data_IF_431235743183
#
_entry.id   IF_431235743183
#
_cell.length_a   1.000
_cell.length_b   1.000
_cell.length_c   1.000
_cell.angle_alpha   90.00
_cell.angle_beta   90.00
_cell.angle_gamma   90.00
#
_symmetry.space_group_name_H-M   'P 1'
#
loop_
_entity.id
_entity.type
_entity.pdbx_description
1 polymer ?
#
# COMPACT_ATOMS: atom_id res chain seq x y z
N UNK A 1 -19.42 -4.53 10.67
CA UNK A 1 -18.94 -2.92 11.77
C UNK A 1 -19.37 -1.65 11.56
N UNK A 2 -19.17 -0.97 12.59
CA UNK A 2 -20.14 0.86 12.06
C UNK A 2 -20.07 1.09 11.08
N UNK A 3 -18.52 1.27 10.63
CA UNK A 3 -18.04 1.44 9.46
C UNK A 3 -18.80 1.03 8.54
N UNK A 4 -19.43 -0.27 8.12
CA UNK A 4 -19.91 -0.57 6.73
C UNK A 4 -21.58 0.07 7.42
N UNK A 5 -21.57 0.23 8.39
CA UNK A 5 -23.62 0.87 8.16
C UNK A 5 -23.45 2.03 7.81
N UNK A 6 -22.17 2.41 8.05
CA UNK A 6 -22.12 4.17 7.87
C UNK A 6 -21.95 4.34 6.35
N UNK A 7 -21.27 3.68 5.86
CA UNK A 7 -20.76 3.39 4.33
C UNK A 7 -22.53 3.40 3.43
N UNK A 8 -23.15 2.13 4.22
CA UNK A 8 -24.33 1.95 2.92
C UNK A 8 -25.60 2.90 3.67
N UNK A 9 -25.26 3.81 4.98
CA UNK A 9 -26.44 5.40 5.02
C UNK A 9 -25.42 6.31 4.22
N UNK A 10 -24.48 6.08 3.61
CA UNK A 10 -23.95 7.24 2.64
C UNK A 10 -24.23 7.37 1.52
N UNK A 11 -24.18 5.88 1.05
CA UNK A 11 -24.94 5.56 -0.17
C UNK A 11 -25.91 5.80 -0.39
N UNK A 12 -26.84 5.30 0.28
CA UNK A 12 -28.56 5.37 0.67
C UNK A 12 -28.87 6.98 0.37
N UNK A 13 -28.13 8.07 1.38
CA UNK A 13 -28.18 9.21 1.20
C UNK A 13 -28.22 9.64 -0.65
N UNK A 14 -26.96 9.34 -0.48
CA UNK A 14 -26.78 9.64 -1.97
C UNK A 14 -27.80 9.26 -3.38
N UNK A 15 -28.10 8.19 -2.97
CA UNK A 15 -29.32 7.37 -3.82
C UNK A 15 -30.75 8.22 -4.17
N UNK A 16 -30.83 8.62 -2.81
CA UNK A 16 -32.49 9.67 -2.48
C UNK A 16 -32.26 10.85 -2.46
N UNK A 17 -30.93 11.66 -2.46
CA UNK A 17 -30.75 12.77 -3.18
C UNK A 17 -30.99 13.08 -4.44
N UNK A 18 -30.27 11.64 -5.46
CA UNK A 18 -30.46 11.70 -6.63
C UNK A 18 -31.89 11.58 -7.06
N UNK A 19 -32.58 10.13 -6.46
CA UNK A 19 -34.35 10.38 -6.68
C UNK A 19 -34.88 11.34 -6.48
N UNK A 20 -34.75 12.64 -5.81
CA UNK A 20 -35.56 13.94 -5.61
C UNK A 20 -35.32 14.59 -6.59
N UNK A 21 -33.62 14.64 -7.18
CA UNK A 21 -33.36 15.44 -8.76
C UNK A 21 -34.67 15.03 -9.78
N UNK A 22 -34.78 13.43 -9.86
CA UNK A 22 -35.60 13.28 -10.52
C UNK A 22 -37.36 13.05 -10.31
N UNK A 23 -37.17 13.37 -9.23
CA UNK A 23 -38.75 13.78 -8.76
C UNK A 23 -39.95 12.17 -8.10
N UNK A 24 -38.88 11.62 -7.77
CA UNK A 24 -39.05 9.88 -7.65
C UNK A 24 -39.64 9.63 -5.77
N UNK A 25 -39.59 10.95 -4.90
CA UNK A 25 -39.27 10.60 -3.57
C UNK A 25 -39.20 12.13 -3.08
N UNK A 26 -39.74 12.39 -2.10
CA UNK A 26 -39.83 13.40 -0.77
C UNK A 26 -38.52 13.50 -0.19
N UNK A 27 -38.06 14.76 0.38
CA UNK A 27 -36.90 15.50 0.08
C UNK A 27 -36.76 14.92 1.98
N UNK A 28 -37.46 14.09 2.73
CA UNK A 28 -37.66 13.69 4.31
C UNK A 28 -36.79 12.60 4.31
N UNK A 29 -36.55 11.57 3.20
CA UNK A 29 -36.64 10.52 3.45
C UNK A 29 -35.07 9.96 3.30
N UNK A 30 -33.63 11.07 2.56
CA UNK A 30 -32.91 10.96 2.62
C UNK A 30 -32.23 11.52 4.37
N UNK A 31 -32.71 12.59 4.68
CA UNK A 31 -32.92 13.20 5.95
C UNK A 31 -32.71 12.72 6.99
N UNK A 32 -33.87 11.45 7.38
CA UNK A 32 -34.07 10.71 8.18
C UNK A 32 -33.25 9.58 8.00
N UNK A 33 -32.16 9.62 7.47
CA UNK A 33 -31.60 8.11 7.18
C UNK A 33 -30.07 8.30 8.21
N UNK A 34 -29.69 8.23 9.24
CA UNK A 34 -29.41 8.10 9.93
C UNK A 34 -28.22 7.12 10.22
N UNK A 35 -26.91 7.64 10.56
CA UNK A 35 -25.58 7.04 10.46
C UNK A 35 -25.02 6.94 11.65
N UNK A 36 -24.30 5.61 12.01
CA UNK A 36 -23.42 5.93 13.70
C UNK A 36 -22.92 6.70 13.24
N UNK A 37 -22.90 7.77 14.92
CA UNK A 37 -21.41 8.69 14.72
C UNK A 37 -20.13 7.56 14.80
N UNK A 38 -19.35 8.31 13.45
CA UNK A 38 -17.54 7.43 13.79
C UNK A 38 -17.19 8.71 14.12
N UNK A 39 -16.48 8.71 15.09
CA UNK A 39 -15.44 9.51 15.91
C UNK A 39 -13.89 9.28 15.19
N UNK A 40 -13.81 10.57 14.74
CA UNK A 40 -12.40 10.70 13.77
C UNK A 40 -11.00 9.65 14.24
N UNK A 41 -10.75 9.58 15.38
CA UNK A 41 -9.92 9.33 16.27
C UNK A 41 -10.06 7.73 16.87
N UNK A 42 -11.15 6.99 16.56
CA UNK A 42 -11.61 6.04 17.49
C UNK A 42 -11.07 4.53 17.05
N UNK A 43 -10.14 4.51 16.02
CA UNK A 43 -9.62 3.42 15.39
C UNK A 43 -8.24 3.44 14.50
N UNK A 44 -7.51 4.81 14.81
CA UNK A 44 -6.27 5.02 13.82
C UNK A 44 -5.64 4.08 14.15
N UNK A 45 -5.03 2.67 13.86
CA UNK A 45 -4.07 2.08 14.44
C UNK A 45 -2.54 2.61 13.69
N UNK A 46 -2.10 2.66 15.20
CA UNK A 46 -0.92 3.44 14.74
C UNK A 46 0.38 2.52 14.12
N UNK A 47 0.73 2.55 13.40
CA UNK A 47 1.60 1.95 12.58
C UNK A 47 2.68 1.16 13.30
N UNK A 48 3.34 0.25 12.82
CA UNK A 48 4.35 -0.45 12.98
C UNK A 48 6.07 1.06 14.02
N UNK A 49 6.08 0.72 14.54
CA UNK A 49 7.38 1.70 15.06
C UNK A 49 8.98 1.12 13.97
N UNK A 50 9.39 2.51 14.44
CA UNK A 50 10.79 2.73 13.43
C UNK A 50 11.36 1.02 13.59
N UNK A 51 11.78 0.82 15.24
CA UNK A 51 12.66 -0.11 15.47
C UNK A 51 11.51 -1.76 15.02
N UNK A 52 10.58 -1.68 14.95
CA UNK A 52 9.27 -2.73 14.34
C UNK A 52 9.83 -2.74 12.80
N UNK A 53 9.85 -1.93 11.97
CA UNK A 53 10.39 -1.88 10.39
C UNK A 53 11.50 -2.50 10.49
N UNK A 54 12.14 -1.96 11.07
CA UNK A 54 13.95 -2.27 10.91
C UNK A 54 14.24 -3.47 11.49
N UNK A 55 13.05 -4.71 12.34
CA UNK A 55 12.85 -6.19 12.55
C UNK A 55 12.64 -6.61 11.59
N UNK A 56 11.76 -5.87 10.72
CA UNK A 56 10.59 -6.45 9.85
C UNK A 56 11.54 -6.42 8.43
N UNK A 57 12.61 -5.87 8.14
CA UNK A 57 13.28 -5.27 7.27
C UNK A 57 14.14 -6.73 7.24
N UNK A 58 15.31 -6.76 8.16
CA UNK A 58 15.97 -7.42 8.63
C UNK A 58 15.57 -9.19 9.42
N UNK A 59 14.05 -9.77 9.15
CA UNK A 59 13.71 -10.74 9.03
C UNK A 59 13.74 -10.91 7.63
N UNK A 60 13.30 -10.29 7.18
CA UNK A 60 13.56 -10.73 5.28
C UNK A 60 14.94 -10.74 4.40
N UNK A 61 16.13 -10.48 5.33
CA UNK A 61 17.27 -10.48 4.61
C UNK A 61 17.75 -11.70 4.83
N UNK A 62 16.72 -12.63 3.69
CA UNK A 62 17.75 -14.20 3.69
C UNK A 62 17.51 -14.61 2.00
N UNK A 63 17.87 -15.70 1.34
CA UNK A 63 18.00 -16.06 0.15
C UNK A 63 16.96 -16.93 -0.13
N UNK A 64 15.56 -16.30 0.66
CA UNK A 64 14.44 -17.13 0.12
C UNK A 64 14.05 -16.24 -0.88
N UNK A 65 13.37 -16.81 -1.99
CA UNK A 65 12.75 -16.10 -3.36
C UNK A 65 11.39 -14.90 -2.76
N UNK A 66 10.86 -15.41 -2.01
CA UNK A 66 9.68 -14.77 -0.94
C UNK A 66 10.09 -13.73 -0.38
N UNK A 67 11.49 -13.91 0.43
CA UNK A 67 11.97 -12.93 0.92
C UNK A 67 11.95 -12.19 0.40
N UNK A 68 13.19 -12.10 -0.30
CA UNK A 68 14.05 -11.23 -1.54
C UNK A 68 12.92 -9.88 -1.90
N UNK A 69 11.75 -10.61 -2.43
CA UNK A 69 10.72 -10.10 -3.20
C UNK A 69 9.88 -8.68 -2.27
N UNK A 70 9.76 -9.71 -1.16
CA UNK A 70 8.49 -9.31 -0.56
C UNK A 70 9.56 -8.03 0.63
N UNK A 71 10.70 -8.13 0.76
CA UNK A 71 11.85 -6.72 1.08
C UNK A 71 11.45 -5.61 0.00
N UNK A 72 11.74 -5.86 -1.14
CA UNK A 72 11.28 -4.72 -1.91
C UNK A 72 10.18 -4.10 -1.59
N UNK A 73 8.86 -4.72 -2.05
CA UNK A 73 7.88 -4.36 -1.76
C UNK A 73 7.94 -3.50 -0.15
N UNK A 74 8.24 -4.03 0.66
CA UNK A 74 8.09 -3.43 1.98
C UNK A 74 8.99 -2.42 2.49
N UNK A 75 9.72 -2.28 1.40
CA UNK A 75 10.66 -0.88 1.33
C UNK A 75 10.07 0.29 0.76
N UNK A 76 9.21 -0.14 -0.47
CA UNK A 76 8.17 0.83 -1.19
C UNK A 76 7.42 1.41 -0.11
N UNK A 77 6.85 0.37 0.74
CA UNK A 77 6.04 0.41 1.47
C UNK A 77 6.12 2.24 2.46
N UNK A 78 7.38 1.39 2.98
CA UNK A 78 7.84 2.07 4.11
C UNK A 78 8.32 3.42 4.34
N UNK A 79 9.53 3.59 2.71
CA UNK A 79 10.14 4.49 3.18
C UNK A 79 9.44 5.86 2.16
N UNK A 80 8.55 5.52 0.60
CA UNK A 80 8.07 6.05 -0.26
C UNK A 80 6.51 6.30 0.63
N UNK A 81 5.76 5.26 1.38
CA UNK A 81 4.11 5.78 1.40
C UNK A 81 3.49 5.30 0.61
N UNK A 82 3.62 4.16 -0.21
CA UNK A 82 2.93 3.94 -2.15
C UNK A 82 1.85 3.10 -1.54
N UNK A 83 0.94 3.19 -2.26
CA UNK A 83 -0.40 2.59 -1.89
C UNK A 83 -0.16 0.75 -2.64
N UNK A 84 -0.55 -0.06 -1.70
CA UNK A 84 -0.93 -0.85 -2.16
C UNK A 84 -1.02 -1.48 -3.46
N UNK A 85 -2.18 -0.96 -3.93
CA UNK A 85 -2.16 -0.34 -5.41
C UNK A 85 -1.38 -0.19 -6.49
N UNK A 86 -0.54 0.98 -5.92
CA UNK A 86 0.99 1.43 -6.75
C UNK A 86 2.05 0.79 -6.69
N UNK A 87 1.95 0.31 -5.68
CA UNK A 87 3.18 -1.07 -5.70
C UNK A 87 2.71 -2.17 -6.75
N UNK A 88 1.59 -2.43 -6.71
CA UNK A 88 1.26 -3.49 -7.39
C UNK A 88 1.24 -3.74 -8.98
N UNK A 89 1.31 -2.42 -9.27
CA UNK A 89 0.71 -1.84 -10.75
C UNK A 89 2.33 -0.87 -11.08
N UNK A 90 3.44 -0.88 -10.55
CA UNK A 90 4.87 -0.45 -10.81
C UNK A 90 5.32 -1.22 -11.63
N UNK A 91 5.79 -0.26 -13.24
CA UNK A 91 6.06 -1.12 -13.99
C UNK A 91 7.49 -1.21 -14.17
N UNK A 92 8.50 -1.89 -15.27
CA UNK A 92 10.07 -1.72 -15.39
C UNK A 92 9.99 -0.31 -16.23
N UNK A 93 9.40 0.24 -16.92
CA UNK A 93 9.71 1.46 -17.20
C UNK A 93 9.17 2.74 -16.26
N UNK A 94 8.70 2.59 -15.44
CA UNK A 94 8.37 3.60 -14.51
C UNK A 94 9.86 3.30 -13.67
N UNK A 95 10.60 3.03 -13.65
CA UNK A 95 11.91 3.21 -12.89
C UNK A 95 12.97 3.50 -13.92
N UNK A 96 13.41 5.25 -13.18
CA UNK A 96 14.59 5.69 -14.35
C UNK A 96 15.96 5.45 -13.38
N UNK A 97 16.72 4.34 -14.00
CA UNK A 97 18.20 3.98 -13.70
C UNK A 97 18.91 4.84 -13.87
N UNK A 98 18.83 5.79 -14.64
CA UNK A 98 19.76 6.99 -15.31
C UNK A 98 19.73 7.93 -14.40
N UNK A 99 18.48 7.85 -13.69
CA UNK A 99 18.50 9.84 -13.34
C UNK A 99 17.97 9.29 -11.75
N UNK A 100 18.32 7.80 -11.35
CA UNK A 100 17.99 7.80 -9.77
C UNK A 100 16.26 8.02 -9.30
N UNK A 101 14.98 7.70 -10.37
CA UNK A 101 13.95 8.21 -10.19
C UNK A 101 13.20 7.04 -10.38
N UNK A 102 11.98 6.78 -9.21
CA UNK A 102 10.92 6.39 -8.92
C UNK A 102 9.36 7.35 -9.97
N UNK A 103 8.94 7.22 -10.66
CA UNK A 103 7.82 7.89 -11.88
C UNK A 103 6.47 7.45 -11.49
N UNK A 104 5.58 7.70 -10.99
CA UNK A 104 3.88 7.30 -10.36
C UNK A 104 3.46 8.32 -11.24
N UNK A 105 2.85 7.10 -12.15
CA UNK A 105 1.42 7.62 -12.92
C UNK A 105 0.15 8.07 -12.08
N UNK A 106 -0.49 9.02 -11.35
CA UNK A 106 -1.45 8.76 -10.85
C UNK A 106 -2.75 8.78 -11.92
N UNK A 107 -3.56 7.64 -11.17
CA UNK A 107 -4.93 7.69 -11.65
C UNK A 107 -5.83 8.55 -11.42
N UNK A 108 -6.83 9.28 -12.66
CA UNK A 108 -7.88 11.07 -12.31
C UNK A 108 -6.92 12.00 -12.34
N UNK A 109 -6.36 12.48 -13.43
CA UNK A 109 -5.75 13.15 -13.87
C UNK A 109 -5.02 13.88 -12.90
N UNK A 110 -4.04 13.39 -11.98
CA UNK A 110 -3.54 14.08 -10.83
C UNK A 110 -2.44 14.55 -10.96
N UNK A 111 -1.65 14.13 -12.65
CA UNK A 111 -0.08 14.23 -12.79
C UNK A 111 0.44 13.25 -12.50
N UNK A 112 1.41 12.85 -12.99
CA UNK A 112 3.30 11.60 -12.43
C UNK A 112 3.64 12.71 -11.74
N UNK A 113 3.76 11.69 -10.37
CA UNK A 113 4.82 12.31 -9.24
C UNK A 113 6.20 11.35 -9.24
N UNK A 114 7.39 12.16 -9.10
CA UNK A 114 8.77 11.65 -9.34
C UNK A 114 9.13 11.15 -7.43
N UNK A 115 9.72 10.00 -7.22
CA UNK A 115 10.54 10.06 -6.21
C UNK A 115 12.00 9.52 -6.43
N UNK A 116 12.72 10.25 -5.36
CA UNK A 116 14.06 9.94 -5.72
C UNK A 116 14.23 8.29 -5.51
N UNK A 117 14.95 7.39 -6.25
CA UNK A 117 15.42 6.20 -5.88
C UNK A 117 16.43 6.05 -5.05
N UNK A 118 16.47 5.91 -3.59
CA UNK A 118 17.15 5.38 -3.00
C UNK A 118 18.47 4.30 -3.04
N UNK A 119 19.30 4.25 -2.71
CA UNK A 119 20.22 2.81 -3.36
C UNK A 119 19.96 1.79 -2.29
N UNK A 120 19.15 1.96 -0.95
CA UNK A 120 19.21 0.86 -0.34
C UNK A 120 17.85 0.28 -1.02
N UNK A 121 16.76 0.85 -1.86
CA UNK A 121 15.40 0.62 -2.39
C UNK A 121 16.12 -0.16 -3.44
N UNK A 122 16.86 0.52 -4.26
CA UNK A 122 17.37 0.50 -6.26
C UNK A 122 17.87 -1.33 -5.74
N UNK A 123 18.66 -1.50 -4.81
CA UNK A 123 19.57 -2.75 -4.31
C UNK A 123 18.51 -3.65 -4.47
N UNK A 124 17.57 -3.81 -3.57
CA UNK A 124 16.49 -4.40 -3.09
C UNK A 124 15.77 -4.86 -4.38
N UNK A 125 15.04 -3.84 -5.37
CA UNK A 125 14.82 -4.33 -6.04
C UNK A 125 15.82 -4.92 -7.51
N UNK A 126 16.63 -4.68 -7.73
CA UNK A 126 17.40 -5.06 -8.60
C UNK A 126 18.05 -6.52 -8.16
N UNK A 127 18.26 -7.12 -6.94
CA UNK A 127 18.52 -7.93 -6.40
C UNK A 127 17.15 -8.80 -6.54
N UNK A 128 15.70 -8.56 -6.73
CA UNK A 128 14.42 -9.20 -7.22
C UNK A 128 14.51 -9.26 -8.45
N UNK A 129 14.92 -8.52 -9.34
CA UNK A 129 14.51 -8.05 -10.72
C UNK A 129 15.63 -9.34 -11.48
N UNK A 130 16.97 -9.74 -11.10
CA UNK A 130 18.17 -10.31 -10.92
C UNK A 130 17.97 -11.87 -10.54
N UNK A 131 17.86 -12.31 -9.30
CA UNK A 131 17.91 -13.59 -8.93
C UNK A 131 16.95 -13.91 -8.61
N UNK A 132 15.83 -13.12 -8.36
CA UNK A 132 14.15 -14.10 -8.16
C UNK A 132 13.32 -13.72 -9.22
N UNK A 133 13.03 -12.81 -10.00
CA UNK A 133 11.99 -12.46 -10.93
C UNK A 133 11.98 -13.39 -12.01
N UNK A 134 10.63 -14.03 -12.08
CA UNK A 134 10.84 -14.96 -12.93
C UNK A 134 10.87 -14.48 -14.32
N UNK A 135 10.94 -14.95 -15.25
CA UNK A 135 11.25 -14.92 -16.89
C UNK A 135 9.56 -14.68 -17.49
N UNK A 136 9.26 -13.81 -18.06
CA UNK A 136 7.55 -13.21 -18.34
C UNK A 136 7.79 -12.27 -19.39
N UNK A 137 7.15 -11.68 -20.42
CA UNK A 137 6.56 -10.76 -20.71
C UNK A 137 6.24 -10.00 -20.22
N UNK A 138 5.72 -9.86 -19.10
CA UNK A 138 5.04 -8.82 -18.32
C UNK A 138 5.70 -7.84 -18.23
N UNK A 139 5.52 -6.58 -18.14
CA UNK A 139 5.74 -5.15 -17.71
C UNK A 139 5.73 -4.84 -16.20
N UNK A 140 4.99 -5.13 -15.90
CA UNK A 140 5.28 -5.28 -14.02
C UNK A 140 6.61 -5.91 -13.12
N UNK A 141 6.93 -4.68 -12.44
CA UNK A 141 7.67 -5.24 -11.59
C UNK A 141 7.88 -6.70 -10.96
N UNK A 142 6.47 -6.68 -10.01
CA UNK A 142 6.91 -7.76 -9.12
C UNK A 142 5.59 -8.77 -9.26
N UNK A 143 6.06 -9.67 -9.06
CA UNK A 143 5.36 -11.07 -10.16
C UNK A 143 4.71 -11.84 -8.70
N UNK A 144 4.22 -12.83 -9.08
CA UNK A 144 3.66 -14.24 -8.46
C UNK A 144 5.00 -15.28 -8.72
N UNK A 145 5.66 -15.66 -7.52
CA UNK A 145 6.56 -16.75 -8.26
C UNK A 145 6.62 -18.44 -8.50
N UNK A 146 5.08 -18.67 -8.10
CA UNK A 146 4.38 -19.97 -8.85
C UNK A 146 3.66 -19.35 -10.36
N UNK A 147 3.62 -20.78 -10.86
CA UNK A 147 2.49 -20.77 -12.16
C UNK A 147 1.03 -20.71 -11.37
N UNK A 148 0.24 -19.97 -12.33
CA UNK A 148 0.63 -18.61 -13.41
C UNK A 148 1.40 -17.55 -12.59
N UNK A 149 1.83 -17.15 -13.88
CA UNK A 149 3.15 -15.46 -13.09
C UNK A 149 1.57 -14.46 -13.66
N UNK A 150 1.56 -13.82 -12.87
CA UNK A 150 0.56 -12.86 -12.71
C UNK A 150 1.41 -11.66 -11.87
N UNK A 151 0.72 -10.23 -12.22
CA UNK A 151 0.94 -9.70 -11.51
C UNK A 151 0.69 -9.88 -9.70
N UNK A 152 1.17 -8.97 -8.77
CA UNK A 152 0.54 -9.47 -7.75
C UNK A 152 -0.64 -8.13 -7.09
N UNK A 153 -1.93 -9.38 -7.06
CA UNK A 153 -2.63 -8.94 -6.30
C UNK A 153 -2.84 -7.74 -5.09
N UNK A 154 -3.47 -6.25 -5.21
CA UNK A 154 -3.54 -5.97 -3.58
C UNK A 154 -3.86 -6.47 -2.85
N UNK A 155 -4.69 -8.20 -2.80
CA UNK A 155 -5.47 -8.65 -2.11
C UNK A 155 -3.82 -9.53 -1.36
N UNK A 156 -2.74 -9.55 -2.46
CA UNK A 156 -1.33 -10.95 -2.00
C UNK A 156 -0.50 -9.71 -1.35
N UNK A 157 -0.49 -8.74 -1.86
CA UNK A 157 0.27 -7.63 -1.03
C UNK A 157 -0.27 -7.40 0.65
N UNK A 158 -1.57 -7.05 0.90
CA UNK A 158 -2.35 -7.28 1.95
C UNK A 158 -1.82 -8.81 3.04
N UNK A 159 -1.57 -10.02 2.49
CA UNK A 159 -1.49 -11.43 2.89
C UNK A 159 0.28 -11.34 3.68
N UNK A 160 0.87 -10.48 2.48
CA UNK A 160 2.18 -10.08 2.36
C UNK A 160 2.50 -9.93 3.58
N UNK A 161 2.45 -8.34 3.73
CA UNK A 161 2.30 -7.12 5.28
C UNK A 161 1.86 -7.88 5.90
N UNK A 162 1.03 -8.76 6.14
CA UNK A 162 0.25 -8.81 7.40
C UNK A 162 0.86 -10.18 7.79
N UNK A 163 1.43 -10.93 7.06
CA UNK A 163 2.10 -12.56 8.06
C UNK A 163 3.92 -11.77 7.85
N UNK A 164 4.23 -10.85 7.69
CA UNK A 164 5.68 -10.18 7.72
C UNK A 164 5.85 -9.63 9.25
N UNK A 165 3.94 -8.68 8.86
CA UNK A 165 4.00 -8.00 10.61
C UNK A 165 3.54 -9.47 11.76
N UNK A 166 2.87 -9.70 11.42
CA UNK A 166 3.18 -11.18 12.38
C UNK A 166 4.10 -11.91 12.89
N UNK A 167 4.89 -12.35 11.76
CA UNK A 167 6.16 -12.64 11.87
C UNK A 167 7.32 -11.93 13.10
N UNK A 168 6.88 -10.82 12.99
CA UNK A 168 7.74 -9.83 14.26
C UNK A 168 6.49 -9.91 15.32
N UNK A 169 5.61 -10.27 15.87
CA UNK A 169 4.69 -10.02 16.65
C UNK A 169 3.98 -9.03 16.69
N UNK A 170 3.56 -8.28 15.76
CA UNK A 170 3.00 -7.33 15.47
C UNK A 170 1.53 -7.57 15.28
N UNK A 171 0.51 -7.62 16.27
CA UNK A 171 -0.54 -7.64 15.36
C UNK A 171 -1.42 -6.24 14.48
N UNK A 172 -1.61 -6.45 13.61
CA UNK A 172 -2.31 -5.67 12.80
C UNK A 172 -3.70 -5.19 13.01
N UNK A 173 -4.67 -4.18 13.72
CA UNK A 173 -5.35 -4.19 14.25
C UNK A 173 -6.77 -4.12 12.82
N UNK A 174 -6.73 -4.43 12.15
CA UNK A 174 -7.46 -4.35 11.03
C UNK A 174 -7.06 -5.12 9.89
N UNK A 175 -7.42 -6.44 8.95
CA UNK A 175 -6.75 -6.90 7.79
C UNK A 175 -7.02 -5.43 6.60
N UNK A 176 -5.75 -5.48 6.19
CA UNK A 176 -5.84 -4.55 5.10
C UNK A 176 -4.71 -2.73 6.84
N UNK A 177 -4.31 -3.14 7.71
CA UNK A 177 -3.13 -2.13 7.85
C UNK A 177 -1.97 -2.40 7.17
N UNK A 178 -2.11 -1.07 6.33
CA UNK A 178 -0.99 -0.84 5.18
C UNK A 178 0.35 -0.10 6.28
N UNK A 179 1.55 -1.03 6.02
CA UNK A 179 3.03 -0.53 6.58
C UNK A 179 3.32 1.41 6.34
N UNK A 180 2.84 2.11 6.89
CA UNK A 180 2.65 3.44 6.28
C UNK A 180 3.55 3.45 7.85
N UNK A 181 4.99 4.12 7.69
CA UNK A 181 5.26 4.46 8.95
C UNK A 181 4.72 6.13 9.17
N UNK A 182 4.34 5.86 10.59
CA UNK A 182 3.68 7.09 10.89
C UNK A 182 5.36 8.48 10.74
N UNK A 183 5.24 9.58 9.79
CA UNK A 183 5.37 10.89 9.60
C UNK A 183 6.84 10.67 9.46
N UNK A 184 7.57 10.74 8.49
CA UNK A 184 9.31 9.94 8.38
C UNK A 184 10.13 11.14 8.19
N UNK A 185 9.79 12.25 7.69
CA UNK A 185 10.65 13.08 6.94
C UNK A 185 11.67 13.42 8.07
N UNK A 186 11.54 13.59 9.10
CA UNK A 186 12.43 14.50 10.19
C UNK A 186 13.07 13.35 10.89
N UNK A 187 12.96 12.52 10.92
CA UNK A 187 13.83 11.35 11.97
C UNK A 187 15.16 11.19 12.24
N UNK A 188 16.03 11.39 12.66
CA UNK A 188 17.38 11.55 12.78
C UNK A 188 17.86 9.87 12.45
N UNK A 189 17.15 9.22 12.79
CA UNK A 189 17.39 7.65 12.40
C UNK A 189 17.06 7.29 11.19
N UNK A 190 16.61 7.96 10.38
CA UNK A 190 15.94 7.75 8.83
C UNK A 190 17.41 7.79 7.70
N UNK A 191 17.97 8.48 7.93
CA UNK A 191 19.26 9.45 7.58
C UNK A 191 20.59 8.53 7.57
N UNK A 192 20.57 8.23 8.79
CA UNK A 192 21.45 6.61 9.24
C UNK A 192 21.02 5.08 8.62
N UNK A 193 19.74 4.97 8.10
CA UNK A 193 19.35 3.72 7.42
C UNK A 193 19.75 3.88 6.37
N UNK A 194 20.06 5.32 5.34
CA UNK A 194 20.21 5.27 4.05
C UNK A 194 21.83 6.11 3.64
N UNK A 195 22.43 6.07 4.49
CA UNK A 195 23.89 6.10 4.99
C UNK A 195 24.07 4.46 4.84
#
# INVERSE_FOLDING_TARGET
SRVSINNMATALRAFFRYARTKGWCASSIAEAIKGPPIYTQEGLPSGPSWDDVRRLLTSMETNRPCDIRDRAMVMLFVIYGFRATEVAKLRLEDIDWEHDQIIMSRLKGRGSQVYPLLPTVGHAIVRYLREVRPQSSRREVFLTLAAPLRPISRAGLYSLTSRAMLKIGIHPPHRGATLVAPRLCSSPCFRRFLS
#
